data_IF_221725024699
#
_entry.id   IF_221725024699
#
_cell.length_a   1.000
_cell.length_b   1.000
_cell.length_c   1.000
_cell.angle_alpha   90.00
_cell.angle_beta   90.00
_cell.angle_gamma   90.00
#
_symmetry.space_group_name_H-M   'P 1'
#
loop_
_entity.id
_entity.type
_entity.pdbx_description
1 polymer ?
#
# COMPACT_ATOMS: atom_id res chain seq x y z
N UNK A 1 -3.38 7.20 8.14
CA UNK A 1 -2.09 6.58 7.30
C UNK A 1 -2.04 4.94 6.72
N UNK A 2 -2.06 5.14 5.62
CA UNK A 2 -1.99 3.40 4.50
C UNK A 2 -1.27 3.15 5.28
N UNK A 3 -1.31 2.00 5.14
CA UNK A 3 -0.60 0.75 5.64
C UNK A 3 0.09 -0.31 3.78
N UNK A 4 -1.10 0.28 2.85
CA UNK A 4 -0.43 0.00 1.57
C UNK A 4 -0.49 1.21 1.07
N UNK A 5 0.51 1.29 -0.31
CA UNK A 5 0.78 2.38 -1.18
C UNK A 5 0.72 1.78 -2.71
N UNK A 6 0.27 2.59 -3.57
CA UNK A 6 0.37 2.33 -4.86
C UNK A 6 1.46 3.19 -5.68
N UNK A 7 1.97 2.88 -6.48
CA UNK A 7 2.95 3.58 -7.12
C UNK A 7 2.40 4.00 -8.57
N UNK A 8 1.79 5.09 -8.66
CA UNK A 8 1.66 6.02 -9.55
C UNK A 8 2.44 6.73 -10.69
N UNK A 9 2.99 6.05 -12.02
CA UNK A 9 3.39 6.98 -12.77
C UNK A 9 2.50 8.00 -13.54
N UNK A 10 2.53 8.96 -13.56
CA UNK A 10 1.97 10.04 -14.44
C UNK A 10 2.70 10.17 -15.72
N UNK A 11 1.99 10.45 -16.72
CA UNK A 11 2.76 11.20 -17.74
C UNK A 11 3.66 12.06 -17.38
N UNK A 12 4.82 12.27 -17.54
CA UNK A 12 6.06 12.98 -17.81
C UNK A 12 7.12 12.54 -16.50
N UNK A 13 6.53 11.69 -15.77
CA UNK A 13 7.37 10.87 -14.53
C UNK A 13 8.35 10.88 -15.14
N UNK A 14 9.68 11.14 -14.27
CA UNK A 14 10.97 10.78 -14.26
C UNK A 14 11.42 9.27 -14.21
N UNK A 15 10.69 8.79 -13.61
CA UNK A 15 10.80 7.47 -13.30
C UNK A 15 10.76 6.69 -14.85
N UNK A 16 9.62 7.31 -15.73
CA UNK A 16 10.10 6.80 -17.35
C UNK A 16 11.23 7.03 -17.74
N UNK A 17 11.92 7.45 -17.73
CA UNK A 17 13.61 7.51 -17.89
C UNK A 17 14.21 6.79 -17.58
N UNK A 18 14.39 6.02 -16.66
CA UNK A 18 14.68 4.90 -15.96
C UNK A 18 14.72 3.77 -16.90
N UNK A 19 15.72 3.33 -17.15
CA UNK A 19 15.70 1.85 -18.10
C UNK A 19 15.53 0.88 -17.75
N UNK A 20 15.52 0.57 -16.89
CA UNK A 20 14.96 -0.54 -15.38
C UNK A 20 13.61 -0.65 -15.34
N UNK A 21 12.89 0.21 -15.99
CA UNK A 21 11.41 0.66 -15.67
C UNK A 21 10.43 0.36 -17.12
N UNK A 22 11.49 0.21 -18.57
CA UNK A 22 10.82 -0.10 -19.43
C UNK A 22 10.29 -1.46 -19.49
N UNK A 23 10.99 -2.60 -18.95
CA UNK A 23 10.84 -3.89 -18.24
C UNK A 23 9.48 -4.30 -17.60
N UNK A 24 8.67 -3.43 -16.93
CA UNK A 24 7.67 -3.32 -15.81
C UNK A 24 6.90 -2.70 -16.17
N UNK A 25 6.74 -1.17 -17.48
CA UNK A 25 5.94 -0.34 -17.60
C UNK A 25 5.18 -1.55 -19.06
N UNK A 26 3.98 -1.04 -18.42
CA UNK A 26 2.34 -1.75 -19.53
C UNK A 26 1.93 -0.49 -20.48
N UNK A 27 0.95 -0.31 -20.27
CA UNK A 27 0.55 0.81 -21.28
C UNK A 27 -0.17 2.29 -20.28
N UNK A 28 -0.24 3.42 -21.24
CA UNK A 28 -0.70 4.14 -20.40
C UNK A 28 -2.20 3.59 -20.52
N UNK A 29 -2.75 4.33 -18.94
CA UNK A 29 -4.34 4.38 -18.64
C UNK A 29 -5.06 5.61 -18.37
N UNK A 30 -5.79 6.42 -19.44
CA UNK A 30 -6.21 7.05 -19.61
C UNK A 30 -7.32 8.14 -19.02
N UNK A 31 -7.68 6.40 -17.65
CA UNK A 31 -8.76 6.96 -17.25
C UNK A 31 -8.14 6.99 -15.81
N UNK A 32 -6.78 6.48 -15.00
CA UNK A 32 -6.09 6.80 -14.11
C UNK A 32 -5.08 7.89 -14.03
N UNK A 33 -5.17 8.30 -15.87
CA UNK A 33 -3.94 9.26 -16.16
C UNK A 33 -2.50 9.17 -15.18
N UNK A 34 -2.25 7.84 -15.50
CA UNK A 34 -0.91 7.06 -15.14
C UNK A 34 -0.85 5.77 -16.01
N UNK A 35 0.69 5.22 -16.05
CA UNK A 35 1.06 3.98 -16.84
C UNK A 35 0.77 2.64 -15.67
N UNK A 36 0.25 2.18 -16.16
CA UNK A 36 0.35 0.38 -15.78
C UNK A 36 1.74 0.00 -15.81
N UNK A 37 1.83 -0.73 -14.38
CA UNK A 37 3.14 -1.17 -14.79
C UNK A 37 2.89 -3.04 -13.30
N UNK A 38 4.09 -3.64 -14.01
CA UNK A 38 3.26 -5.35 -13.28
C UNK A 38 5.00 -5.16 -13.02
N UNK A 39 5.44 -5.93 -11.49
CA UNK A 39 6.57 -6.47 -10.98
C UNK A 39 7.05 -7.63 -11.66
N UNK A 40 8.34 -8.13 -12.05
CA UNK A 40 9.14 -8.49 -12.45
C UNK A 40 8.56 -10.07 -11.49
N UNK A 41 8.68 -10.17 -10.45
CA UNK A 41 7.66 -11.58 -9.87
C UNK A 41 6.55 -11.24 -9.13
N UNK A 42 5.51 -12.45 -9.63
CA UNK A 42 4.18 -12.43 -9.81
C UNK A 42 3.83 -12.31 -8.06
N UNK A 43 5.07 -12.94 -7.10
CA UNK A 43 4.37 -13.04 -5.51
C UNK A 43 4.13 -11.79 -4.74
N UNK A 44 4.49 -10.50 -5.99
CA UNK A 44 4.49 -9.14 -5.04
C UNK A 44 3.33 -8.57 -5.21
N UNK A 45 2.29 -8.80 -6.67
CA UNK A 45 1.34 -8.86 -6.82
C UNK A 45 0.36 -9.56 -5.43
N UNK A 46 0.33 -10.68 -5.57
CA UNK A 46 -0.33 -11.67 -4.38
C UNK A 46 -0.25 -11.32 -3.33
N UNK A 47 1.11 -10.48 -3.28
CA UNK A 47 1.27 -10.26 -1.47
C UNK A 47 0.86 -8.57 -1.36
N UNK A 48 0.60 -8.28 -2.28
CA UNK A 48 0.18 -6.67 -2.24
C UNK A 48 -1.42 -6.58 -2.13
N UNK A 49 -2.50 -7.61 -2.54
CA UNK A 49 -3.57 -8.38 -2.28
C UNK A 49 -4.08 -8.35 -0.88
N UNK A 50 -2.86 -9.45 -0.65
CA UNK A 50 -3.55 -10.18 0.59
C UNK A 50 -3.21 -9.14 1.65
N UNK A 51 -2.65 -7.86 1.51
CA UNK A 51 -1.79 -6.85 2.47
C UNK A 51 -3.33 -5.78 2.47
N UNK A 52 -3.91 -5.44 1.81
CA UNK A 52 -5.00 -4.62 1.39
C UNK A 52 -6.46 -5.27 1.86
N UNK A 53 -5.92 -6.78 1.47
CA UNK A 53 -7.65 -7.70 2.15
C UNK A 53 -7.23 -7.29 3.87
N UNK A 54 -5.87 -7.93 4.06
CA UNK A 54 -5.61 -7.71 5.59
C UNK A 54 -6.46 -6.22 6.50
N UNK A 55 -6.15 -5.09 5.44
CA UNK A 55 -6.01 -3.67 6.20
C UNK A 55 -7.33 -3.50 6.27
N UNK A 56 -8.20 -3.71 5.24
CA UNK A 56 -9.87 -3.88 5.05
C UNK A 56 -10.63 -4.69 5.83
N UNK A 57 -10.14 -5.61 6.00
CA UNK A 57 -10.84 -6.65 7.39
C UNK A 57 -10.31 -5.87 8.47
N UNK A 58 -9.23 -5.77 8.86
CA UNK A 58 -8.88 -5.31 10.16
C UNK A 58 -9.42 -3.70 10.34
N UNK A 59 -10.33 -3.23 9.19
CA UNK A 59 -10.49 -1.67 9.39
C UNK A 59 -12.04 -1.50 9.82
N UNK A 60 -12.87 -2.72 9.37
CA UNK A 60 -13.62 -2.91 9.25
C UNK A 60 -14.31 -3.94 10.36
N UNK A 61 -13.23 -4.69 11.27
CA UNK A 61 -13.00 -4.87 12.70
C UNK A 61 -12.75 -4.19 14.26
N UNK A 62 -12.36 -2.97 13.47
CA UNK A 62 -12.24 -1.62 14.41
C UNK A 62 -10.87 -2.32 15.05
N UNK A 63 -10.12 -2.72 14.41
CA UNK A 63 -8.43 -3.29 14.70
C UNK A 63 -7.37 -1.93 15.12
N UNK A 64 -6.93 -2.00 16.13
CA UNK A 64 -5.79 -0.88 16.19
C UNK A 64 -5.37 -0.72 15.16
N UNK A 65 -4.45 -0.21 14.79
CA UNK A 65 -3.35 0.04 13.98
C UNK A 65 -2.07 -1.25 14.39
N UNK A 66 -1.70 -1.39 15.37
CA UNK A 66 -0.37 -1.96 15.70
C UNK A 66 -1.32 -3.67 15.44
N UNK A 67 -2.22 -3.86 15.84
CA UNK A 67 -2.75 -4.93 15.42
C UNK A 67 -2.81 -5.90 13.75
N UNK A 68 -3.14 -4.51 12.47
CA UNK A 68 -3.45 -4.24 11.26
C UNK A 68 -1.58 -4.55 11.05
N UNK A 69 -0.93 -3.40 11.65
CA UNK A 69 0.55 -3.91 10.70
C UNK A 69 1.37 -5.32 11.48
N UNK A 70 0.81 -5.57 12.53
CA UNK A 70 1.43 -6.96 12.65
C UNK A 70 0.97 -8.16 12.10
N UNK A 71 -0.31 -8.26 11.37
CA UNK A 71 -0.75 -8.89 10.21
C UNK A 71 -0.03 -8.61 8.96
N UNK A 72 0.46 -7.57 8.26
CA UNK A 72 0.87 -6.82 7.58
C UNK A 72 2.39 -7.47 7.58
N UNK A 73 3.30 -7.26 9.08
CA UNK A 73 4.67 -8.17 9.22
C UNK A 73 4.61 -9.49 9.03
N UNK A 74 3.48 -10.13 9.64
CA UNK A 74 3.85 -11.36 9.09
C UNK A 74 3.15 -12.40 7.38
N UNK A 75 2.67 -11.39 6.66
CA UNK A 75 2.66 -11.82 5.39
C UNK A 75 3.40 -11.48 4.67
N UNK A 76 4.23 -10.34 4.80
CA UNK A 76 5.52 -9.86 4.27
C UNK A 76 6.44 -10.77 4.33
N UNK A 77 6.77 -11.59 5.57
CA UNK A 77 7.90 -12.35 6.03
C UNK A 77 7.62 -13.52 5.44
N UNK A 78 6.53 -14.39 5.57
CA UNK A 78 5.87 -14.97 4.56
C UNK A 78 6.23 -15.48 3.02
N UNK A 79 6.11 -14.07 2.79
CA UNK A 79 6.17 -13.84 1.24
C UNK A 79 7.31 -14.01 0.97
N UNK A 80 8.68 -14.00 1.91
CA UNK A 80 9.99 -13.43 1.78
C UNK A 80 10.35 -15.45 2.43
N UNK A 81 9.50 -15.84 2.56
CA UNK A 81 9.64 -17.94 3.37
C UNK A 81 10.66 -17.72 4.38
N UNK A 82 10.57 -16.37 5.32
CA UNK A 82 10.86 -16.06 6.13
C UNK A 82 10.10 -16.44 7.61
N UNK A 83 10.61 -16.91 8.74
CA UNK A 83 9.65 -16.76 9.97
C UNK A 83 9.33 -15.35 10.74
N UNK A 84 8.01 -14.81 10.24
CA UNK A 84 8.19 -13.24 11.24
C UNK A 84 8.67 -13.02 12.31
N UNK A 85 9.77 -12.40 12.77
CA UNK A 85 9.95 -12.26 14.44
C UNK A 85 9.12 -11.39 15.07
N UNK A 86 9.03 -11.49 16.57
CA UNK A 86 8.25 -10.77 17.24
C UNK A 86 8.08 -9.70 17.25
N UNK A 87 7.39 -8.07 17.02
CA UNK A 87 7.72 -6.93 17.15
C UNK A 87 7.84 -6.74 18.33
N UNK A 88 8.90 -6.00 18.39
CA UNK A 88 9.48 -5.14 19.79
C UNK A 88 8.15 -4.24 20.05
N UNK A 89 7.90 -4.38 21.71
CA UNK A 89 6.83 -4.08 22.22
C UNK A 89 6.94 -2.66 22.27
N UNK A 90 5.37 -2.06 22.40
CA UNK A 90 5.51 -0.57 22.59
C UNK A 90 6.23 0.21 23.53
N UNK A 91 6.83 1.21 22.81
CA UNK A 91 7.36 2.09 24.35
C UNK A 91 6.31 2.68 25.08
N UNK A 92 6.53 2.30 26.46
CA UNK A 92 5.59 2.54 27.46
C UNK A 92 5.23 4.77 27.38
N UNK A 93 6.43 5.12 27.08
CA UNK A 93 6.32 6.46 26.70
C UNK A 93 6.01 7.17 25.19
N UNK A 94 5.29 6.39 24.84
CA UNK A 94 5.63 7.03 23.32
C UNK A 94 3.77 7.46 22.95
N UNK A 95 3.66 8.47 22.96
CA UNK A 95 2.62 9.57 22.61
C UNK A 95 1.90 9.37 21.53
N UNK A 96 0.66 9.07 21.42
CA UNK A 96 -0.27 8.52 20.30
C UNK A 96 0.08 9.41 19.37
N UNK A 97 0.85 8.91 18.59
CA UNK A 97 0.86 9.77 17.04
C UNK A 97 -0.17 10.06 16.49
N UNK A 98 -0.22 11.34 16.26
CA UNK A 98 -1.37 12.17 15.51
C UNK A 98 -1.51 11.35 14.17
N UNK A 99 -2.55 10.91 13.75
CA UNK A 99 -3.39 10.34 13.08
C UNK A 99 -4.20 11.81 12.27
N UNK A 100 -4.39 11.69 11.13
CA UNK A 100 -5.21 12.43 10.41
C UNK A 100 -6.48 11.92 10.06
N UNK A 101 -7.64 12.39 10.54
CA UNK A 101 -8.74 11.94 10.47
C UNK A 101 -9.55 12.59 9.23
N UNK A 102 -8.96 13.12 8.43
CA UNK A 102 -10.00 13.77 7.23
C UNK A 102 -9.19 13.32 6.18
N UNK A 103 -10.06 12.65 5.27
CA UNK A 103 -9.80 11.94 3.43
C UNK A 103 -8.67 13.06 3.02
N UNK A 104 -7.38 12.13 3.18
CA UNK A 104 -6.37 13.55 2.28
C UNK A 104 -6.07 12.58 1.55
N UNK A 105 -6.57 12.92 -0.27
CA UNK A 105 -6.20 12.67 -1.42
C UNK A 105 -4.72 12.99 -2.12
N UNK A 106 -3.70 13.74 -0.74
CA UNK A 106 -2.33 13.56 -1.59
C UNK A 106 -1.36 12.23 -1.86
N UNK A 107 -1.75 12.23 -3.14
CA UNK A 107 -0.95 10.92 -3.75
C UNK A 107 -1.22 9.50 -3.67
N UNK A 108 -2.32 9.58 -2.89
CA UNK A 108 -3.28 8.37 -3.30
C UNK A 108 -4.42 8.02 -4.03
N UNK A 109 -4.63 7.23 -4.81
CA UNK A 109 -6.17 7.28 -5.43
C UNK A 109 -7.28 7.18 -4.90
N UNK A 110 -8.42 8.15 -5.07
CA UNK A 110 -9.34 8.12 -4.44
C UNK A 110 -10.39 6.85 -4.17
N UNK A 111 -11.05 6.40 -3.10
CA UNK A 111 -11.71 4.99 -3.27
C UNK A 111 -12.71 5.03 -3.89
N UNK A 112 -13.81 4.25 -4.43
CA UNK A 112 -14.84 4.52 -5.44
C UNK A 112 -15.96 5.71 -4.32
N UNK A 113 -15.95 5.03 -3.23
CA UNK A 113 -16.82 5.65 -2.09
C UNK A 113 -16.68 7.16 -1.80
N UNK A 114 -15.26 7.92 -2.36
CA UNK A 114 -14.52 8.88 -2.11
C UNK A 114 -14.70 9.79 -3.76
N UNK A 115 -14.96 9.16 -4.76
CA UNK A 115 -15.34 10.03 -6.03
C UNK A 115 -17.06 9.82 -6.06
N UNK A 116 -17.74 9.21 -5.29
CA UNK A 116 -19.77 9.06 -5.54
C UNK A 116 -19.84 10.33 -4.52
N UNK A 117 -19.07 10.74 -2.97
CA UNK A 117 -19.54 11.84 -2.88
C UNK A 117 -19.27 13.10 -3.09
N UNK A 118 -18.92 13.56 -3.73
CA UNK A 118 -18.33 14.96 -5.08
C UNK A 118 -19.36 15.13 -5.34
#
# INVERSE_FOLDING_TARGET
VQLAIHLLIPAGSRILELAEMKHYLSGFDAEKLSYTWTPADPCVDDLQSKVYEAIQLGEREGANRRAIFEQVWVLAHNACEQSAPALPPERADSSPVPAMSEPWYCCAEPTDEQVEGM
#
